data_IF_044991526275
#
_entry.id   IF_044991526275
#
_cell.length_a   1.000
_cell.length_b   1.000
_cell.length_c   1.000
_cell.angle_alpha   90.00
_cell.angle_beta   90.00
_cell.angle_gamma   90.00
#
_symmetry.space_group_name_H-M   'P 1'
#
loop_
_entity.id
_entity.type
_entity.pdbx_description
1 polymer ?
#
# COMPACT_ATOMS: atom_id res chain seq x y z
N UNK A 1 6.55 -31.30 -12.86
CA UNK A 1 7.06 -30.37 -11.67
C UNK A 1 6.41 -28.72 -12.20
N UNK A 2 5.95 -28.40 -11.16
CA UNK A 2 4.64 -27.17 -11.24
C UNK A 2 5.83 -25.92 -11.85
N UNK A 3 5.34 -25.82 -12.85
CA UNK A 3 6.55 -24.08 -13.27
C UNK A 3 6.20 -23.26 -12.25
N UNK A 4 7.06 -22.94 -10.80
CA UNK A 4 6.84 -22.25 -10.42
C UNK A 4 7.10 -20.53 -11.13
N UNK A 5 5.72 -19.81 -11.06
CA UNK A 5 5.45 -18.54 -12.13
C UNK A 5 6.74 -17.55 -11.46
N UNK A 6 7.45 -17.02 -12.21
CA UNK A 6 8.48 -16.15 -12.42
C UNK A 6 8.06 -14.40 -12.99
N UNK A 7 8.00 -13.56 -12.17
CA UNK A 7 7.10 -12.34 -12.41
C UNK A 7 8.52 -11.31 -11.69
N UNK A 8 8.39 -9.97 -12.87
CA UNK A 8 9.76 -9.39 -12.37
C UNK A 8 8.41 -7.81 -11.98
N UNK A 9 9.26 -7.00 -10.79
CA UNK A 9 8.69 -6.23 -10.43
C UNK A 9 9.39 -4.64 -10.23
N UNK A 10 8.99 -3.55 -11.06
CA UNK A 10 9.16 -2.42 -10.66
C UNK A 10 8.03 -1.40 -10.12
N UNK A 11 8.23 -0.02 -9.47
CA UNK A 11 8.05 0.88 -8.92
C UNK A 11 7.46 1.70 -10.09
N UNK A 12 8.00 1.76 -11.03
CA UNK A 12 7.59 2.41 -12.69
C UNK A 12 7.10 1.12 -13.37
N UNK A 13 6.74 0.28 -13.47
CA UNK A 13 6.35 -0.51 -14.72
C UNK A 13 4.43 -0.40 -14.61
N UNK A 14 4.40 0.44 -13.48
CA UNK A 14 2.53 0.65 -13.77
C UNK A 14 1.91 1.48 -15.23
N UNK A 15 0.98 0.57 -15.87
CA UNK A 15 1.29 1.53 -17.55
C UNK A 15 2.55 0.93 -18.40
N UNK A 16 3.12 0.41 -18.08
CA UNK A 16 3.79 -0.29 -19.31
C UNK A 16 2.73 -1.47 -19.80
N UNK A 17 2.74 -1.78 -21.40
CA UNK A 17 2.06 -2.45 -21.67
C UNK A 17 2.71 -4.02 -21.60
N UNK A 18 1.43 -4.83 -21.44
CA UNK A 18 1.59 -5.95 -21.33
C UNK A 18 2.65 -6.73 -22.07
N UNK A 19 4.08 -7.12 -21.98
CA UNK A 19 4.92 -7.77 -22.72
C UNK A 19 4.28 -8.58 -23.71
N UNK A 20 4.68 -8.76 -25.28
CA UNK A 20 3.83 -9.47 -25.60
C UNK A 20 5.19 -10.56 -26.11
N UNK A 21 4.68 -12.10 -25.27
CA UNK A 21 5.76 -12.53 -24.89
C UNK A 21 5.13 -13.82 -23.86
N UNK A 22 5.70 -14.98 -24.05
CA UNK A 22 5.65 -16.04 -22.98
C UNK A 22 6.81 -15.80 -22.11
N UNK A 23 6.85 -15.84 -20.93
CA UNK A 23 7.79 -15.72 -20.45
C UNK A 23 8.47 -14.78 -19.20
N UNK A 24 8.05 -13.29 -19.84
CA UNK A 24 8.86 -11.91 -18.70
C UNK A 24 7.35 -11.30 -18.29
N UNK A 25 6.64 -11.77 -17.36
CA UNK A 25 5.60 -10.67 -16.72
C UNK A 25 5.68 -9.81 -15.79
N UNK A 26 6.60 -8.88 -16.90
CA UNK A 26 6.52 -7.69 -16.01
C UNK A 26 5.34 -6.57 -15.32
N UNK A 27 5.17 -6.40 -13.95
CA UNK A 27 4.14 -5.71 -13.38
C UNK A 27 4.93 -4.76 -12.34
N UNK A 28 3.69 -3.78 -12.38
CA UNK A 28 4.21 -2.72 -11.22
C UNK A 28 2.93 -2.85 -9.90
N UNK A 29 3.29 -2.00 -9.21
CA UNK A 29 2.76 -1.83 -8.17
C UNK A 29 0.95 -2.29 -7.75
N UNK A 30 0.44 -1.93 -8.62
CA UNK A 30 -1.07 -2.00 -8.89
C UNK A 30 -1.24 -3.80 -9.67
N UNK A 31 -0.56 -3.94 -10.51
CA UNK A 31 -0.24 -5.15 -11.29
C UNK A 31 0.27 -6.24 -10.15
N UNK A 32 1.13 -6.11 -9.38
CA UNK A 32 1.81 -7.22 -8.08
C UNK A 32 0.63 -7.30 -7.28
N UNK A 33 0.29 -6.11 -6.54
CA UNK A 33 -1.10 -6.43 -5.90
C UNK A 33 -2.29 -6.92 -6.09
N UNK A 34 -2.71 -6.82 -7.91
CA UNK A 34 -4.06 -7.91 -8.14
C UNK A 34 -3.50 -9.24 -8.06
N UNK A 35 -2.59 -9.60 -8.77
CA UNK A 35 -1.89 -10.98 -9.08
C UNK A 35 -2.16 -11.48 -7.18
N UNK A 36 -1.54 -11.21 -6.44
CA UNK A 36 -1.07 -11.51 -5.30
C UNK A 36 -2.28 -11.73 -4.74
N UNK A 37 -2.99 -10.58 -4.30
CA UNK A 37 -4.88 -10.59 -3.75
C UNK A 37 -5.66 -11.76 -4.83
N UNK A 38 -5.11 -11.64 -6.00
CA UNK A 38 -5.94 -12.88 -6.57
C UNK A 38 -5.83 -14.46 -6.24
N UNK A 39 -4.45 -14.50 -6.10
CA UNK A 39 -3.85 -15.89 -5.59
C UNK A 39 -4.11 -16.44 -4.01
N UNK A 40 -4.64 -15.06 -3.39
CA UNK A 40 -4.53 -15.45 -1.71
C UNK A 40 -6.03 -14.94 -1.69
N UNK A 41 -6.64 -15.17 -3.02
CA UNK A 41 -8.68 -14.65 -2.24
C UNK A 41 -9.02 -13.83 -1.72
N UNK A 42 -7.93 -12.49 -1.78
CA UNK A 42 -8.37 -11.26 -1.05
C UNK A 42 -8.83 -10.44 -2.16
N UNK A 43 -9.68 -10.62 -2.33
CA UNK A 43 -10.87 -10.02 -3.40
C UNK A 43 -10.76 -8.47 -2.78
N UNK A 44 -10.29 -7.25 -3.31
CA UNK A 44 -10.22 -5.97 -2.71
C UNK A 44 -11.63 -5.48 -3.88
N UNK A 45 -12.36 -4.60 -3.28
CA UNK A 45 -13.00 -3.64 -4.44
C UNK A 45 -12.31 -2.69 -4.58
N UNK A 46 -11.72 -2.21 -5.70
CA UNK A 46 -10.96 -1.03 -6.11
C UNK A 46 -11.53 0.18 -6.01
N UNK A 47 -11.42 1.27 -4.72
CA UNK A 47 -11.68 2.10 -4.67
C UNK A 47 -11.58 3.09 -4.86
N UNK A 48 -12.22 4.33 -5.98
CA UNK A 48 -12.12 5.01 -6.38
C UNK A 48 -11.31 6.46 -5.16
N UNK A 49 -10.50 7.48 -5.47
CA UNK A 49 -9.77 8.04 -4.65
C UNK A 49 -10.78 8.79 -4.36
N UNK A 50 -11.86 9.31 -4.73
CA UNK A 50 -13.28 10.01 -4.17
C UNK A 50 -13.81 9.19 -3.34
N UNK A 51 -13.59 7.95 -3.30
CA UNK A 51 -14.63 7.05 -2.75
C UNK A 51 -14.14 7.26 -1.10
N UNK A 52 -12.65 7.10 -0.85
CA UNK A 52 -11.60 7.11 0.30
C UNK A 52 -11.86 8.34 0.53
N UNK A 53 -11.29 9.24 0.00
CA UNK A 53 -11.65 11.09 0.27
C UNK A 53 -13.34 10.85 0.92
N UNK A 54 -14.01 10.93 0.49
CA UNK A 54 -15.44 11.27 1.12
C UNK A 54 -15.43 10.24 2.55
N UNK A 55 -14.99 8.91 2.32
CA UNK A 55 -14.78 8.57 3.84
C UNK A 55 -14.38 8.65 4.84
N UNK A 56 -13.29 9.25 4.34
CA UNK A 56 -12.29 9.97 5.52
C UNK A 56 -12.53 11.21 5.25
N UNK A 57 -13.86 12.41 4.69
CA UNK A 57 -14.61 12.98 5.03
C UNK A 57 -15.53 12.67 6.24
N UNK A 58 -16.33 11.87 6.48
CA UNK A 58 -17.10 10.92 7.54
C UNK A 58 -16.26 10.74 8.32
N UNK A 59 -15.36 10.36 8.52
CA UNK A 59 -14.50 10.19 9.97
C UNK A 59 -13.88 11.30 10.59
N UNK A 60 -13.51 12.14 9.81
CA UNK A 60 -12.98 13.38 10.35
C UNK A 60 -14.33 14.29 11.00
N UNK A 61 -15.31 14.29 10.14
CA UNK A 61 -16.73 14.64 11.42
C UNK A 61 -16.93 14.55 12.58
N UNK A 62 -16.68 13.17 12.81
CA UNK A 62 -16.64 13.05 14.03
C UNK A 62 -15.73 13.49 15.09
N UNK A 63 -14.99 14.31 15.04
CA UNK A 63 -13.48 14.49 15.60
C UNK A 63 -14.27 16.21 16.17
N UNK A 64 -13.96 16.76 17.06
CA UNK A 64 -13.97 18.32 17.64
C UNK A 64 -12.59 18.57 17.77
N UNK A 65 -12.21 19.84 17.58
CA UNK A 65 -11.35 20.34 18.86
C UNK A 65 -9.65 19.60 18.39
N UNK A 66 -9.78 19.11 17.08
CA UNK A 66 -8.25 18.54 16.51
C UNK A 66 -7.45 19.60 15.33
N UNK A 67 -6.35 19.44 15.52
CA UNK A 67 -5.43 20.03 14.89
C UNK A 67 -6.05 21.00 13.55
N UNK A 68 -6.79 19.90 12.97
CA UNK A 68 -7.47 19.80 11.27
C UNK A 68 -8.72 20.60 11.27
N UNK A 69 -9.48 21.22 13.17
CA UNK A 69 -10.40 21.56 12.90
C UNK A 69 -10.99 22.68 12.08
N UNK A 70 -10.00 23.99 12.28
CA UNK A 70 -10.27 25.40 11.46
C UNK A 70 -10.34 24.60 10.12
N UNK A 71 -9.17 24.27 9.51
CA UNK A 71 -9.07 23.97 8.08
C UNK A 71 -10.08 23.44 7.49
N UNK A 72 -10.74 22.08 8.41
CA UNK A 72 -12.10 21.36 7.80
C UNK A 72 -13.27 21.95 7.88
N UNK A 73 -13.53 22.55 8.93
CA UNK A 73 -14.95 23.98 8.81
C UNK A 73 -14.88 24.79 7.38
N UNK A 74 -13.77 25.15 7.00
CA UNK A 74 -13.50 25.71 5.47
C UNK A 74 -13.30 24.85 4.27
N UNK A 75 -12.69 23.80 3.75
CA UNK A 75 -13.16 23.10 3.31
C UNK A 75 -13.07 21.64 3.62
N UNK A 76 -14.31 20.92 4.27
CA UNK A 76 -14.07 19.34 4.55
C UNK A 76 -13.12 18.70 3.66
N UNK A 77 -13.48 18.47 2.40
CA UNK A 77 -13.60 17.69 1.43
C UNK A 77 -11.42 17.50 0.72
N UNK A 78 -10.72 19.08 0.56
CA UNK A 78 -9.39 19.35 0.35
C UNK A 78 -8.60 18.66 1.82
N UNK A 79 -9.68 19.33 2.69
CA UNK A 79 -8.98 18.58 4.57
C UNK A 79 -8.84 16.92 4.28
N UNK A 80 -9.92 16.65 3.74
CA UNK A 80 -10.11 14.87 3.94
C UNK A 80 -8.85 14.36 3.36
N UNK A 81 -8.91 14.91 2.13
CA UNK A 81 -7.80 14.57 0.78
C UNK A 81 -6.28 14.83 1.65
N UNK A 82 -6.09 15.76 1.72
CA UNK A 82 -4.72 16.09 2.43
C UNK A 82 -4.59 15.01 3.72
N UNK A 83 -5.37 14.70 4.78
CA UNK A 83 -5.44 13.82 5.62
C UNK A 83 -4.66 12.55 5.14
N UNK A 84 -6.16 12.67 4.16
CA UNK A 84 -5.94 11.03 3.64
C UNK A 84 -4.67 10.44 3.09
N UNK A 85 -4.20 11.36 2.16
CA UNK A 85 -2.44 11.62 1.72
C UNK A 85 -1.60 11.35 2.55
N UNK A 86 -1.55 12.36 3.77
CA UNK A 86 -0.62 12.57 4.93
C UNK A 86 -0.52 10.92 5.55
N UNK A 87 -1.58 10.22 5.42
CA UNK A 87 -2.12 8.82 6.21
C UNK A 87 -1.15 7.71 5.25
N UNK A 88 -1.41 7.79 4.15
CA UNK A 88 -0.89 6.74 3.21
C UNK A 88 0.89 7.29 2.83
N UNK A 89 1.31 8.09 3.14
CA UNK A 89 2.39 8.20 2.42
C UNK A 89 3.19 7.86 4.20
N UNK A 90 2.92 7.97 5.44
CA UNK A 90 2.96 7.87 6.85
C UNK A 90 3.04 6.16 6.46
N UNK A 91 1.53 5.19 5.68
CA UNK A 91 1.64 3.84 6.42
C UNK A 91 3.08 3.31 5.41
N UNK A 92 2.99 3.83 3.97
CA UNK A 92 4.00 3.61 3.02
C UNK A 92 5.38 3.68 4.04
N UNK A 93 5.49 4.86 4.41
CA UNK A 93 6.83 4.88 5.30
C UNK A 93 6.82 3.72 6.75
N UNK A 94 5.99 3.18 6.86
CA UNK A 94 6.22 2.17 7.60
C UNK A 94 5.43 2.36 9.48
N UNK A 95 5.12 3.40 9.10
CA UNK A 95 4.09 4.06 10.72
C UNK A 95 2.87 2.88 10.83
N UNK A 96 2.61 2.58 12.14
CA UNK A 96 1.24 1.93 12.01
C UNK A 96 0.86 2.57 13.40
N UNK A 97 -0.67 2.49 13.66
CA UNK A 97 -1.59 3.12 14.58
C UNK A 97 -1.55 2.36 15.52
N UNK A 98 -0.97 1.19 15.85
CA UNK A 98 -0.78 0.38 16.97
C UNK A 98 0.62 0.58 17.70
N UNK A 99 1.59 1.31 16.84
CA UNK A 99 3.07 1.23 17.51
C UNK A 99 2.99 2.00 19.13
N UNK A 100 3.95 2.03 19.69
CA UNK A 100 4.18 2.80 20.89
C UNK A 100 4.44 4.65 20.13
N UNK A 101 3.76 4.84 19.58
CA UNK A 101 3.85 6.71 19.54
C UNK A 101 4.31 7.48 20.65
N UNK A 102 5.55 7.37 21.19
CA UNK A 102 5.88 7.98 22.08
C UNK A 102 6.05 9.41 21.24
N UNK A 103 5.14 9.78 21.04
CA UNK A 103 5.30 11.13 19.74
C UNK A 103 3.96 11.76 19.96
N UNK A 104 4.27 13.32 19.81
CA UNK A 104 3.38 14.15 19.48
C UNK A 104 1.70 14.15 19.21
N UNK A 105 0.77 15.28 19.68
CA UNK A 105 -0.54 14.93 20.17
C UNK A 105 -1.21 15.11 17.97
N UNK A 106 -0.50 15.29 17.44
CA UNK A 106 -0.43 15.28 15.87
C UNK A 106 -1.07 13.56 15.63
N UNK A 107 0.33 12.71 15.54
CA UNK A 107 0.16 11.52 15.19
C UNK A 107 -0.84 11.12 16.69
N UNK A 108 -0.65 11.23 17.40
CA UNK A 108 -2.06 10.68 18.68
C UNK A 108 -3.57 10.27 17.71
N UNK A 109 -3.12 11.89 17.27
CA UNK A 109 -4.97 12.19 16.38
C UNK A 109 -4.70 11.17 14.72
N UNK A 110 -3.77 11.39 14.16
CA UNK A 110 -4.09 10.84 13.18
C UNK A 110 -3.94 9.23 13.27
N UNK A 111 -3.31 8.69 14.58
CA UNK A 111 -3.36 7.07 15.13
C UNK A 111 -5.25 6.91 15.55
N UNK A 112 -6.08 7.79 16.16
CA UNK A 112 -7.22 7.42 16.23
C UNK A 112 -8.18 7.57 15.17
N UNK A 113 -7.52 8.60 14.06
CA UNK A 113 -8.44 8.92 12.69
C UNK A 113 -7.92 7.31 11.86
N UNK A 114 -7.16 7.01 11.97
CA UNK A 114 -6.70 5.60 11.45
C UNK A 114 -7.55 4.80 11.99
N UNK A 115 -7.85 4.33 13.29
CA UNK A 115 -8.15 3.28 13.60
C UNK A 115 -10.11 3.05 13.24
N UNK A 116 -10.71 4.82 13.33
CA UNK A 116 -12.12 4.89 12.78
C UNK A 116 -12.05 4.37 11.49
N UNK A 117 -11.00 5.38 10.51
CA UNK A 117 -10.91 4.78 9.31
C UNK A 117 -11.18 3.84 8.61
N UNK A 118 -10.38 2.76 9.04
CA UNK A 118 -10.32 0.87 9.03
C UNK A 118 -11.18 0.69 9.13
N UNK A 119 -11.99 0.87 10.53
CA UNK A 119 -13.22 0.11 10.87
C UNK A 119 -14.21 0.21 10.01
N UNK A 120 -14.51 1.23 9.44
CA UNK A 120 -15.90 1.92 8.96
C UNK A 120 -15.59 1.67 7.16
N UNK A 121 -13.79 1.16 6.83
CA UNK A 121 -14.26 1.23 5.19
C UNK A 121 -13.05 -0.16 5.16
N UNK A 122 -14.15 -0.95 5.54
CA UNK A 122 -13.24 -2.46 5.60
C UNK A 122 -13.27 -3.15 3.53
N UNK A 123 -13.85 -2.09 2.87
CA UNK A 123 -13.84 -2.77 1.59
C UNK A 123 -13.34 -1.56 0.63
N UNK A 124 -12.59 -0.34 1.37
CA UNK A 124 -12.01 0.65 0.25
C UNK A 124 -10.18 0.88 0.70
N UNK A 125 -9.43 0.02 -0.14
CA UNK A 125 -8.25 0.10 0.32
C UNK A 125 -7.90 0.55 -0.31
N UNK A 126 -6.80 1.45 -0.17
CA UNK A 126 -5.53 2.15 -1.17
C UNK A 126 -3.98 1.33 -1.28
N UNK A 127 -3.72 1.63 -2.51
CA UNK A 127 -1.92 0.71 -2.14
C UNK A 127 -1.29 0.01 -0.93
N UNK A 128 -1.09 1.42 -0.02
CA UNK A 128 -0.41 1.28 1.46
C UNK A 128 -1.59 0.15 2.53
N UNK A 129 -2.42 0.13 1.98
CA UNK A 129 -3.71 -0.77 2.96
C UNK A 129 -3.71 -2.45 2.42
N UNK A 130 -3.36 -2.39 1.01
CA UNK A 130 -3.34 -3.55 0.37
C UNK A 130 -2.27 -4.00 1.00
N UNK A 131 -1.45 -3.69 0.89
CA UNK A 131 0.47 -4.40 0.92
C UNK A 131 0.29 -4.55 2.54
N UNK A 132 -0.03 -3.88 3.18
CA UNK A 132 -0.35 -4.20 4.69
C UNK A 132 -1.18 -5.20 4.87
N UNK A 133 -2.65 -5.63 4.18
CA UNK A 133 -3.28 -6.77 4.70
C UNK A 133 -2.78 -8.03 4.01
N UNK A 134 -2.16 -7.77 2.98
CA UNK A 134 -1.23 -8.92 2.21
C UNK A 134 0.09 -9.19 2.77
N UNK A 135 0.77 -8.68 3.81
CA UNK A 135 1.59 -8.69 4.63
C UNK A 135 1.05 -9.48 5.52
N UNK A 136 0.10 -9.06 6.54
CA UNK A 136 -0.53 -10.15 7.00
C UNK A 136 -0.89 -11.23 6.69
N UNK A 137 -1.50 -11.39 5.92
CA UNK A 137 -1.85 -13.01 5.48
C UNK A 137 -0.95 -13.97 5.08
N UNK A 138 0.85 -13.48 4.23
CA UNK A 138 1.63 -13.73 4.26
C UNK A 138 2.20 -13.93 5.25
N UNK A 139 1.85 -14.64 6.20
CA UNK A 139 2.34 -15.12 7.09
C UNK A 139 1.75 -16.12 7.23
N UNK A 140 0.70 -16.53 6.98
CA UNK A 140 -0.01 -17.84 7.27
C UNK A 140 0.18 -18.77 5.71
N UNK A 141 0.10 -17.92 4.56
CA UNK A 141 -0.18 -18.52 3.27
C UNK A 141 0.71 -17.66 2.56
N UNK A 142 1.89 -19.05 1.88
CA UNK A 142 2.84 -18.05 0.28
C UNK A 142 2.18 -18.31 -0.53
N UNK A 143 2.20 -17.95 -1.71
CA UNK A 143 1.86 -18.00 -3.20
C UNK A 143 2.81 -19.02 -3.54
N UNK A 144 2.67 -19.69 -4.73
CA UNK A 144 3.48 -20.05 -5.63
C UNK A 144 4.05 -18.92 -6.92
N UNK A 145 4.34 -18.19 -6.54
CA UNK A 145 5.40 -16.87 -7.46
C UNK A 145 6.77 -16.60 -6.73
N UNK A 146 7.52 -16.55 -8.01
CA UNK A 146 8.87 -15.86 -7.85
C UNK A 146 8.68 -14.74 -7.88
N UNK A 147 9.75 -13.41 -7.40
CA UNK A 147 9.52 -12.33 -7.88
C UNK A 147 11.10 -11.53 -7.96
N UNK A 148 11.42 -10.52 -8.83
CA UNK A 148 12.64 -10.43 -9.08
C UNK A 148 12.02 -8.86 -9.00
N UNK A 149 12.75 -8.09 -7.71
CA UNK A 149 12.56 -6.61 -7.91
C UNK A 149 13.74 -5.88 -8.82
N UNK A 150 13.42 -5.24 -9.57
CA UNK A 150 14.29 -4.15 -10.32
C UNK A 150 15.01 -3.12 -8.88
N UNK A 151 14.45 -2.57 -8.42
CA UNK A 151 14.83 -1.62 -7.19
C UNK A 151 15.83 -2.16 -6.45
N UNK A 152 16.53 -1.70 -5.69
CA UNK A 152 17.81 -1.60 -4.60
C UNK A 152 16.71 -1.65 -3.18
N UNK A 153 17.30 -2.43 -2.41
CA UNK A 153 16.38 -2.24 -1.18
C UNK A 153 16.65 -0.69 -0.66
N UNK A 154 17.01 0.02 -0.91
CA UNK A 154 17.01 1.26 -0.40
C UNK A 154 16.51 2.29 -0.98
N UNK A 155 16.34 2.26 -2.30
CA UNK A 155 15.33 3.06 -3.33
C UNK A 155 13.39 2.52 -3.06
N UNK A 156 13.35 1.74 -2.18
CA UNK A 156 12.25 1.28 -2.18
C UNK A 156 11.81 1.94 -0.55
N UNK A 157 10.38 2.15 -0.66
CA UNK A 157 9.35 2.79 0.36
C UNK A 157 9.59 1.46 1.39
N UNK A 158 9.42 1.63 2.90
CA UNK A 158 9.74 0.78 3.74
C UNK A 158 8.91 -0.12 3.66
N UNK A 159 7.30 0.16 3.55
CA UNK A 159 6.00 -0.68 3.33
C UNK A 159 6.73 -1.70 2.39
N UNK A 160 7.21 -1.53 1.43
CA UNK A 160 7.63 -2.39 -0.03
C UNK A 160 8.42 -3.25 0.21
N UNK A 161 9.42 -2.99 0.66
CA UNK A 161 10.04 -3.90 1.48
C UNK A 161 10.04 -4.79 2.41
N UNK A 162 9.27 -4.52 3.36
CA UNK A 162 8.61 -6.00 3.85
C UNK A 162 7.57 -6.66 2.90
N UNK A 163 7.13 -5.74 2.14
CA UNK A 163 6.34 -6.85 1.05
C UNK A 163 7.38 -8.05 0.41
N UNK A 164 8.25 -7.40 0.09
CA UNK A 164 9.76 -7.98 -0.36
C UNK A 164 9.89 -8.99 0.21
N UNK A 165 10.53 -8.57 1.12
CA UNK A 165 10.61 -9.86 2.52
C UNK A 165 9.57 -11.04 2.53
N UNK A 166 8.42 -10.40 2.94
CA UNK A 166 7.48 -11.04 3.35
C UNK A 166 7.67 -12.28 1.81
N UNK A 167 7.49 -11.69 0.53
CA UNK A 167 7.32 -12.93 -0.11
C UNK A 167 8.95 -13.16 -0.60
N UNK A 168 9.55 -13.28 -0.09
CA UNK A 168 11.29 -14.00 -0.22
C UNK A 168 11.84 -13.33 -1.51
N UNK A 169 11.62 -12.02 -2.25
CA UNK A 169 11.83 -11.35 -3.40
C UNK A 169 13.07 -11.88 -3.75
N UNK A 170 13.98 -11.64 -5.04
CA UNK A 170 15.45 -11.29 -5.24
C UNK A 170 15.30 -10.63 -5.77
N UNK A 171 16.18 -9.36 -5.18
CA UNK A 171 16.76 -7.83 -5.94
C UNK A 171 17.92 -8.36 -6.66
N UNK A 172 17.15 -7.83 -7.86
CA UNK A 172 18.24 -7.45 -8.85
C UNK A 172 19.13 -6.48 -8.97
N UNK A 173 20.06 -6.20 -8.27
CA UNK A 173 21.23 -5.22 -8.89
C UNK A 173 21.19 -4.62 -10.39
N UNK A 174 20.46 -3.13 -10.70
CA UNK A 174 20.80 -3.08 -11.42
C UNK A 174 22.46 -2.71 -12.26
N UNK A 175 23.19 -3.41 -11.97
CA UNK A 175 24.97 -3.65 -12.04
C UNK A 175 24.91 -4.71 -12.98
N UNK A 176 23.98 -5.24 -13.55
CA UNK A 176 24.42 -6.40 -14.70
C UNK A 176 24.35 -5.50 -16.20
N UNK A 177 25.85 -4.99 -16.28
CA UNK A 177 26.24 -4.60 -17.93
C UNK A 177 25.57 -5.75 -18.34
N UNK A 178 25.09 -5.05 -19.70
CA UNK A 178 24.81 -5.92 -20.97
C UNK A 178 26.58 -6.13 -21.71
N UNK A 179 27.08 -7.52 -21.84
CA UNK A 179 27.58 -7.36 -22.59
C UNK A 179 27.67 -7.08 -24.43
#
# INVERSE_FOLDING_TARGET
>A
MPLSRSITFSLDLDGYPAPCGVGNNRVGPGGLLDLLEEQLGLTSSDSSSLNRVLAMEVVLKTFSDRFFSETFETDPLATARLLLRLRDELVMGGWSATGQVNGHPRLATMAEVERIFLDKQGRTLGIADRIRRLIGTLNDVQPDLAVDCLESRDDLPLLWVKLMDSLKARFIDGSGEEP
#
